data_IF_303053127939
#
_entry.id   IF_303053127939
#
_cell.length_a   1.000
_cell.length_b   1.000
_cell.length_c   1.000
_cell.angle_alpha   90.00
_cell.angle_beta   90.00
_cell.angle_gamma   90.00
#
_symmetry.space_group_name_H-M   'P 1'
#
loop_
_entity.id
_entity.type
_entity.pdbx_description
1 polymer ?
#
# COMPACT_ATOMS: atom_id res chain seq x y z
N UNK A 1 2.23 -10.20 -26.86
CA UNK A 1 2.55 -9.09 -25.99
C UNK A 1 2.18 -9.55 -24.77
N UNK A 2 3.06 -9.62 -24.04
CA UNK A 2 2.20 -9.63 -22.24
C UNK A 2 1.45 -8.26 -22.18
N UNK A 3 0.17 -8.90 -21.47
CA UNK A 3 -0.97 -8.43 -21.26
C UNK A 3 -0.39 -7.00 -20.63
N UNK A 4 -0.51 -5.47 -20.82
CA UNK A 4 -0.54 -5.00 -19.61
C UNK A 4 -1.35 -5.17 -18.24
N UNK A 5 -2.42 -5.57 -18.62
CA UNK A 5 -3.18 -6.12 -17.78
C UNK A 5 -3.14 -6.50 -16.31
N UNK A 6 -1.81 -7.63 -16.61
CA UNK A 6 -1.04 -8.25 -15.65
C UNK A 6 0.13 -7.04 -14.80
N UNK A 7 0.66 -5.71 -15.29
CA UNK A 7 1.33 -4.97 -14.60
C UNK A 7 0.70 -4.50 -13.39
N UNK A 8 -0.63 -4.53 -13.52
CA UNK A 8 -1.63 -3.34 -12.95
C UNK A 8 -2.17 -4.01 -11.51
N UNK A 9 -1.46 -4.94 -11.07
CA UNK A 9 -2.03 -6.22 -10.04
C UNK A 9 -2.33 -5.60 -8.30
N UNK A 10 -1.23 -4.99 -8.25
CA UNK A 10 -1.69 -3.99 -6.48
C UNK A 10 -1.88 -2.72 -6.94
N UNK A 11 -2.61 -1.95 -7.33
CA UNK A 11 -3.01 -0.49 -7.41
C UNK A 11 -3.48 -0.19 -5.96
N UNK A 12 -3.49 1.42 -5.22
CA UNK A 12 -3.80 1.84 -4.28
C UNK A 12 -5.76 1.75 -4.57
N UNK A 13 -6.79 0.80 -3.89
CA UNK A 13 -7.88 0.80 -3.61
C UNK A 13 -8.26 1.76 -4.06
N UNK A 14 -8.32 2.94 -3.42
CA UNK A 14 -8.39 4.34 -3.46
C UNK A 14 -8.10 4.97 -4.43
N UNK A 15 -6.83 5.11 -4.93
CA UNK A 15 -6.75 6.02 -6.24
C UNK A 15 -7.10 5.50 -7.56
N UNK A 16 -6.78 3.87 -7.84
CA UNK A 16 -6.84 3.42 -8.89
C UNK A 16 -8.34 3.90 -9.76
N UNK A 17 -9.31 4.60 -9.29
CA UNK A 17 -10.09 4.92 -9.95
C UNK A 17 -10.11 6.08 -10.64
N UNK A 18 -9.16 6.65 -9.89
CA UNK A 18 -9.07 8.35 -10.66
C UNK A 18 -7.58 8.84 -10.96
N UNK A 19 -6.38 7.93 -10.67
CA UNK A 19 -4.40 8.42 -11.04
C UNK A 19 -4.24 6.71 -11.64
N UNK A 20 -2.99 6.46 -11.90
CA UNK A 20 -2.19 5.43 -11.80
C UNK A 20 -2.10 4.71 -10.35
N UNK A 21 -2.52 5.36 -9.42
CA UNK A 21 -2.44 4.57 -8.41
C UNK A 21 -1.62 4.19 -7.92
N UNK A 22 -0.02 3.81 -8.20
CA UNK A 22 1.27 3.28 -8.12
C UNK A 22 1.42 3.12 -6.51
N UNK A 23 2.13 1.85 -6.06
CA UNK A 23 2.45 1.32 -5.08
C UNK A 23 3.90 1.20 -4.93
N UNK A 24 4.67 1.57 -3.78
CA UNK A 24 6.22 1.45 -3.53
C UNK A 24 5.96 0.43 -2.35
N UNK A 25 6.93 -0.92 -2.44
CA UNK A 25 7.08 -1.76 -1.52
C UNK A 25 8.33 -0.91 -0.78
N UNK A 26 7.47 -0.72 0.52
CA UNK A 26 8.86 -0.56 1.63
C UNK A 26 8.89 -1.18 2.82
N UNK A 27 10.10 -1.36 2.75
CA UNK A 27 10.44 -2.14 4.21
C UNK A 27 10.25 -3.80 4.07
N UNK A 28 9.79 -4.15 3.34
CA UNK A 28 9.18 -5.63 2.80
C UNK A 28 8.17 -5.82 3.53
N UNK A 29 7.29 -4.89 3.94
CA UNK A 29 6.46 -5.03 4.86
C UNK A 29 4.94 -3.76 4.68
N UNK A 30 5.56 -2.83 3.67
CA UNK A 30 4.63 -1.76 3.37
C UNK A 30 4.27 -1.55 1.83
N UNK A 31 2.98 -1.66 1.61
CA UNK A 31 2.69 -0.60 0.04
C UNK A 31 2.20 0.82 0.56
N UNK A 32 3.11 1.46 0.03
CA UNK A 32 3.59 2.98 0.13
C UNK A 32 2.39 3.72 -1.44
N UNK A 33 1.35 4.31 -1.15
CA UNK A 33 0.87 4.74 -2.40
C UNK A 33 1.54 6.25 -2.95
N UNK A 34 2.14 6.36 -4.36
CA UNK A 34 2.57 7.79 -4.46
C UNK A 34 1.67 9.02 -5.02
N UNK A 35 0.53 8.31 -4.56
CA UNK A 35 -0.66 9.86 -5.17
C UNK A 35 -1.44 10.17 -4.13
N UNK A 36 -1.87 9.27 -2.70
CA UNK A 36 -1.93 9.95 -1.79
C UNK A 36 -1.51 9.57 -0.41
N UNK A 37 -0.35 8.98 -0.54
CA UNK A 37 0.48 8.77 0.75
C UNK A 37 0.36 7.76 1.80
N UNK A 38 -1.20 7.05 1.72
CA UNK A 38 -1.71 5.88 2.09
C UNK A 38 -0.40 4.41 2.13
N UNK A 39 -0.34 3.96 3.35
CA UNK A 39 0.70 2.82 3.57
C UNK A 39 0.01 1.72 4.14
N UNK A 40 -0.41 0.83 3.32
CA UNK A 40 -1.00 -0.52 3.87
C UNK A 40 0.20 -1.26 4.35
N UNK A 41 0.01 -2.15 5.17
CA UNK A 41 0.60 -2.72 5.82
C UNK A 41 0.59 -4.51 5.08
N UNK A 42 1.58 -5.13 5.09
CA UNK A 42 1.32 -6.63 5.20
C UNK A 42 1.13 -7.48 6.11
N UNK A 43 0.46 -8.20 6.68
CA UNK A 43 0.74 -8.85 7.92
C UNK A 43 0.46 -10.41 6.99
N UNK A 44 1.33 -11.31 7.61
CA UNK A 44 1.20 -12.68 7.68
C UNK A 44 1.22 -12.93 6.24
N UNK A 45 2.35 -12.04 5.51
CA UNK A 45 2.24 -12.02 3.53
C UNK A 45 1.55 -11.76 2.97
N UNK A 46 0.51 -10.82 3.27
CA UNK A 46 -0.89 -11.13 3.04
C UNK A 46 -1.27 -9.12 3.23
N UNK A 47 -1.11 -8.83 2.03
CA UNK A 47 -1.24 -7.04 1.90
C UNK A 47 -2.75 -6.64 1.96
N UNK A 48 -2.80 -5.92 3.58
CA UNK A 48 -3.76 -5.53 4.03
C UNK A 48 -4.35 -3.78 2.82
N UNK A 49 -4.79 -4.00 1.88
CA UNK A 49 -5.36 -3.40 0.85
C UNK A 49 -6.65 -2.37 1.48
N UNK A 50 -6.81 -2.21 2.90
CA UNK A 50 -7.77 -1.63 3.43
C UNK A 50 -7.84 0.19 3.49
N UNK A 51 -9.13 0.88 3.29
CA UNK A 51 -8.64 2.35 3.42
C UNK A 51 -8.56 2.56 4.41
N UNK A 52 -9.20 2.29 5.26
CA UNK A 52 -8.99 2.62 6.85
C UNK A 52 -7.77 2.63 7.37
N UNK A 53 -7.09 1.31 7.10
CA UNK A 53 -6.15 1.26 7.66
C UNK A 53 -4.61 1.58 6.95
N UNK A 54 -4.90 2.05 5.57
CA UNK A 54 -3.70 2.59 4.88
C UNK A 54 -3.96 4.07 5.56
N UNK A 55 -4.98 5.22 5.95
CA UNK A 55 -5.29 6.23 6.34
C UNK A 55 -4.69 6.72 7.71
N UNK A 56 -4.89 5.19 8.68
CA UNK A 56 -4.02 5.63 9.82
C UNK A 56 -2.71 5.76 9.75
N UNK A 57 -2.00 5.87 8.67
CA UNK A 57 -0.49 5.68 8.90
C UNK A 57 -0.07 6.66 7.74
N UNK A 58 -0.97 7.46 6.97
CA UNK A 58 -0.57 8.69 6.15
C UNK A 58 0.60 9.50 6.47
N UNK A 59 -0.26 9.83 7.89
CA UNK A 59 1.30 11.02 8.33
C UNK A 59 2.20 10.32 9.45
N UNK A 60 2.06 9.06 9.32
CA UNK A 60 3.28 8.24 9.61
C UNK A 60 4.60 8.46 8.66
N UNK A 61 5.90 8.83 8.94
CA UNK A 61 7.16 9.13 7.97
C UNK A 61 7.54 7.61 7.39
N UNK A 62 7.98 7.51 6.77
CA UNK A 62 8.28 6.13 6.19
C UNK A 62 9.20 5.27 6.70
N UNK A 63 10.23 5.87 6.85
CA UNK A 63 11.53 6.00 8.58
C UNK A 63 10.51 5.56 9.60
N UNK A 64 9.72 5.96 9.46
CA UNK A 64 9.00 5.96 11.26
C UNK A 64 8.05 4.39 11.33
N UNK A 65 7.50 3.83 9.95
CA UNK A 65 7.07 2.57 9.94
C UNK A 65 7.77 1.44 10.59
N UNK A 66 6.77 0.78 11.74
CA UNK A 66 6.88 -0.59 12.52
C UNK A 66 7.44 -1.38 11.76
N UNK A 67 8.37 -2.43 12.00
CA UNK A 67 7.97 -4.21 10.96
C UNK A 67 8.13 -4.66 12.35
N UNK A 68 7.99 -6.01 12.24
CA UNK A 68 6.63 -6.47 11.70
C UNK A 68 5.70 -5.10 12.21
N UNK A 69 4.69 -4.92 11.11
CA UNK A 69 3.93 -4.42 10.98
C UNK A 69 2.74 -4.40 12.39
N UNK A 70 1.98 -3.69 13.13
CA UNK A 70 0.77 -4.01 13.58
C UNK A 70 0.06 -5.10 13.05
N UNK A 71 -0.70 -5.63 13.98
CA UNK A 71 -2.03 -6.75 13.15
C UNK A 71 -3.39 -5.77 13.36
N UNK A 72 -3.83 -5.70 12.15
CA UNK A 72 -5.07 -5.23 11.73
C UNK A 72 -5.91 -6.04 12.99
N UNK A 73 -6.50 -4.99 13.28
CA UNK A 73 -7.86 -5.36 14.47
C UNK A 73 -9.16 -4.70 13.58
#
# INVERSE_FOLDING_TARGET
MVNPDLLEILRCPNCVREKEGLLDLVKESWLVCRDCGRKYPIVEDIPVMLIEEGDKWVKTAVDALPVPPPPVQ
#
